data_IF_860711911323
#
_entry.id   IF_860711911323
#
_cell.length_a   1.000
_cell.length_b   1.000
_cell.length_c   1.000
_cell.angle_alpha   90.00
_cell.angle_beta   90.00
_cell.angle_gamma   90.00
#
_symmetry.space_group_name_H-M   'P 1'
#
loop_
_entity.id
_entity.type
_entity.pdbx_description
1 polymer ?
#
# COMPACT_ATOMS: atom_id res chain seq x y z
N UNK A 1 -6.25 -13.36 -0.95
CA UNK A 1 -7.09 -12.42 -2.28
C UNK A 1 -8.12 -10.80 -2.60
N UNK A 2 -8.58 -10.77 -1.58
CA UNK A 2 -9.32 -9.51 -1.62
C UNK A 2 -8.62 -8.23 -1.12
N UNK A 3 -7.34 -7.95 -0.25
CA UNK A 3 -6.21 -7.06 -0.20
C UNK A 3 -5.91 -6.72 -1.13
N UNK A 4 -5.85 -7.94 -2.10
CA UNK A 4 -4.68 -7.73 -3.81
C UNK A 4 -5.49 -6.89 -4.45
N UNK A 5 -6.61 -7.22 -4.62
CA UNK A 5 -8.30 -6.74 -5.28
C UNK A 5 -8.69 -5.44 -5.03
N UNK A 6 -8.23 -5.39 -4.05
CA UNK A 6 -8.58 -3.81 -3.44
C UNK A 6 -7.60 -2.67 -3.48
N UNK A 7 -6.21 -3.26 -3.04
CA UNK A 7 -5.00 -2.70 -3.74
C UNK A 7 -4.85 -1.79 -5.14
N UNK A 8 -5.19 -2.96 -5.69
CA UNK A 8 -4.81 -2.81 -7.20
C UNK A 8 -6.17 -2.01 -7.55
N UNK A 9 -7.33 -1.60 -7.55
CA UNK A 9 -8.50 -1.21 -7.88
C UNK A 9 -8.61 0.58 -7.07
N UNK A 10 -7.80 0.38 -5.92
CA UNK A 10 -8.04 1.88 -5.14
C UNK A 10 -8.84 1.73 -4.59
N UNK A 11 -9.64 0.60 -4.35
CA UNK A 11 -10.66 0.28 -2.94
C UNK A 11 -9.74 -0.39 -1.69
N UNK A 12 -8.21 -0.19 -1.47
CA UNK A 12 -7.58 -0.31 -0.25
C UNK A 12 -8.41 0.45 0.81
N UNK A 13 -8.22 0.09 2.29
CA UNK A 13 -8.79 0.93 3.34
C UNK A 13 -7.20 1.22 3.83
N UNK A 14 -7.78 2.31 3.36
CA UNK A 14 -6.23 3.76 3.48
C UNK A 14 -6.91 5.00 3.82
N UNK A 15 -6.18 5.94 4.20
CA UNK A 15 -6.80 7.31 4.75
C UNK A 15 -7.33 8.20 3.75
N UNK A 16 -6.95 7.87 2.54
CA UNK A 16 -7.83 8.33 1.13
C UNK A 16 -9.01 8.10 1.50
N UNK A 17 -8.98 6.48 1.25
CA UNK A 17 -10.42 5.79 1.15
C UNK A 17 -11.06 5.94 2.32
N UNK A 18 -11.15 6.31 3.37
CA UNK A 18 -11.51 7.34 4.49
C UNK A 18 -12.18 8.55 4.21
N UNK A 19 -11.36 9.39 3.84
CA UNK A 19 -11.69 10.77 3.06
C UNK A 19 -12.51 10.47 2.16
N UNK A 20 -12.42 9.57 1.18
CA UNK A 20 -13.35 9.93 0.16
C UNK A 20 -15.02 9.42 0.84
N UNK A 21 -14.93 8.53 1.52
CA UNK A 21 -16.24 8.37 1.94
C UNK A 21 -17.02 8.58 3.64
N UNK A 22 -16.28 10.13 3.80
CA UNK A 22 -16.50 10.83 5.19
C UNK A 22 -16.57 9.95 6.28
N UNK A 23 -15.64 8.81 6.40
CA UNK A 23 -15.44 7.85 7.52
C UNK A 23 -14.63 9.03 8.55
N UNK A 24 -15.11 9.22 10.28
CA UNK A 24 -14.51 9.88 11.07
C UNK A 24 -12.89 9.28 11.49
N UNK A 25 -12.86 8.18 10.84
CA UNK A 25 -11.45 7.96 11.46
C UNK A 25 -10.29 8.55 11.02
N UNK A 26 -9.12 8.56 11.34
CA UNK A 26 -7.84 9.50 10.95
C UNK A 26 -7.66 9.33 9.69
N UNK A 27 -7.52 10.25 8.92
CA UNK A 27 -6.74 9.90 7.51
C UNK A 27 -5.69 10.42 7.29
N UNK A 28 -4.67 10.71 7.92
CA UNK A 28 -3.30 10.91 8.31
C UNK A 28 -2.50 9.60 8.82
N UNK A 29 -1.68 9.06 7.98
CA UNK A 29 -0.52 7.98 8.19
C UNK A 29 -0.19 8.01 9.26
N UNK A 30 -0.24 7.28 10.11
CA UNK A 30 0.31 7.63 11.98
C UNK A 30 1.76 7.79 11.74
N UNK A 31 2.90 7.57 10.32
CA UNK A 31 4.54 7.67 10.51
C UNK A 31 4.58 8.80 10.44
N UNK A 32 4.17 10.01 9.77
CA UNK A 32 4.51 11.44 10.58
C UNK A 32 2.89 12.42 11.04
N UNK A 33 1.58 11.78 10.96
CA UNK A 33 0.59 12.37 11.17
C UNK A 33 -0.01 13.32 10.14
N UNK A 34 0.97 13.44 9.46
CA UNK A 34 0.76 14.94 8.17
C UNK A 34 0.71 14.33 6.69
N UNK A 35 1.07 13.26 6.56
CA UNK A 35 0.99 12.44 4.89
C UNK A 35 0.02 11.63 5.05
N UNK A 36 -1.12 12.26 3.99
CA UNK A 36 -2.46 11.36 3.69
C UNK A 36 -2.29 9.79 3.66
N UNK A 37 -2.62 9.53 4.06
CA UNK A 37 -2.57 7.61 3.92
C UNK A 37 -2.61 6.86 2.84
N UNK A 38 -2.30 7.09 1.50
CA UNK A 38 -2.56 6.82 0.59
C UNK A 38 -2.16 5.38 -0.13
N UNK A 39 -2.37 4.45 -1.19
CA UNK A 39 -1.77 3.40 -1.69
C UNK A 39 0.01 3.66 -1.76
N UNK A 40 0.00 4.61 -2.78
CA UNK A 40 1.38 5.14 -3.09
C UNK A 40 2.51 5.00 -2.01
N UNK A 41 1.41 6.30 -1.11
CA UNK A 41 2.51 6.51 0.26
C UNK A 41 2.90 5.08 0.70
N UNK A 42 2.11 4.25 1.38
CA UNK A 42 2.02 2.82 2.28
C UNK A 42 3.29 1.99 1.27
N UNK A 43 3.05 2.12 -0.26
CA UNK A 43 3.94 0.41 -0.64
C UNK A 43 5.49 1.63 -0.75
N UNK A 44 5.90 2.87 -1.40
CA UNK A 44 6.82 3.18 -2.01
C UNK A 44 7.61 4.57 -1.11
N UNK A 45 6.77 4.84 0.16
CA UNK A 45 7.42 5.95 1.26
C UNK A 45 7.14 5.69 2.61
N UNK A 46 6.34 5.55 3.11
CA UNK A 46 6.01 5.11 4.53
C UNK A 46 6.95 3.85 4.97
N UNK A 47 7.60 4.81 6.18
CA UNK A 47 8.86 4.46 6.87
C UNK A 47 8.36 2.82 7.53
N UNK A 48 7.03 3.18 8.25
CA UNK A 48 6.18 1.76 9.16
C UNK A 48 6.55 0.38 8.34
N UNK A 49 6.93 0.54 6.49
CA UNK A 49 6.74 -0.75 6.10
C UNK A 49 7.91 -0.81 5.11
N UNK A 50 8.75 -0.26 5.49
CA UNK A 50 10.40 -0.07 5.18
C UNK A 50 10.82 -1.43 4.80
N UNK A 51 11.27 -2.47 6.35
CA UNK A 51 11.84 -3.84 6.39
C UNK A 51 10.98 -4.81 5.29
N UNK A 52 9.80 -4.35 4.89
CA UNK A 52 8.99 -5.25 3.79
C UNK A 52 9.28 -4.66 2.25
N UNK A 53 9.75 -3.74 1.80
CA UNK A 53 10.14 -3.13 0.43
C UNK A 53 11.14 -4.42 -0.37
N UNK A 54 11.81 -5.11 0.60
CA UNK A 54 12.55 -5.83 -0.31
C UNK A 54 12.61 -6.48 -1.80
N UNK A 55 11.23 -7.39 -1.44
CA UNK A 55 10.58 -8.08 -2.26
C UNK A 55 9.93 -6.95 -3.34
N UNK A 56 9.34 -5.90 -3.15
CA UNK A 56 8.74 -4.79 -4.27
C UNK A 56 10.15 -4.64 -4.96
N UNK A 57 11.20 -4.08 -4.15
CA UNK A 57 12.59 -3.41 -4.76
C UNK A 57 12.69 -4.31 -5.97
N UNK A 58 12.93 -5.64 -5.38
CA UNK A 58 13.50 -6.68 -6.33
C UNK A 58 12.82 -6.96 -7.70
N UNK A 59 11.40 -6.51 -8.19
CA UNK A 59 10.55 -6.25 -9.33
C UNK A 59 10.39 -4.85 -9.95
N UNK A 60 10.47 -3.82 -8.59
CA UNK A 60 10.94 -2.17 -9.55
C UNK A 60 11.72 -1.58 -7.99
N UNK A 61 12.70 -0.99 -8.89
CA UNK A 61 13.94 -0.08 -8.11
C UNK A 61 12.86 0.43 -7.33
N UNK A 62 12.72 1.16 -7.65
CA UNK A 62 11.78 2.61 -7.57
C UNK A 62 10.79 2.60 -6.85
N UNK A 63 9.69 1.16 -7.27
CA UNK A 63 8.54 0.61 -6.80
C UNK A 63 7.39 1.51 -7.32
N UNK A 64 7.85 1.50 -8.76
CA UNK A 64 6.69 1.47 -9.94
C UNK A 64 5.40 0.87 -9.81
N UNK A 65 4.48 1.80 -9.18
CA UNK A 65 3.05 1.14 -9.09
C UNK A 65 2.79 0.39 -10.53
N UNK A 66 2.45 1.14 -11.69
CA UNK A 66 2.23 0.22 -12.73
C UNK A 66 2.88 -0.85 -13.04
N UNK A 67 4.13 -1.41 -12.63
CA UNK A 67 4.89 -2.65 -12.21
C UNK A 67 4.44 -3.27 -11.48
N UNK A 68 4.27 -3.13 -10.19
CA UNK A 68 3.60 -3.70 -9.32
C UNK A 68 2.28 -4.44 -8.94
N UNK A 69 1.79 -3.04 -9.38
CA UNK A 69 -0.03 -3.64 -9.68
C UNK A 69 0.01 -4.12 -11.06
N UNK A 70 0.18 -4.51 -11.73
CA UNK A 70 0.08 -4.84 -13.55
C UNK A 70 0.59 -5.77 -13.84
N UNK A 71 1.76 -6.13 -13.41
CA UNK A 71 2.60 -7.62 -13.69
C UNK A 71 2.05 -8.41 -12.91
N UNK A 72 2.19 -9.92 -13.16
CA UNK A 72 1.95 -11.04 -12.54
C UNK A 72 3.18 -11.28 -11.48
N UNK A 73 4.76 -10.78 -11.48
CA UNK A 73 5.56 -10.54 -10.47
C UNK A 73 5.50 -9.75 -9.94
N UNK A 74 4.91 -8.53 -9.95
CA UNK A 74 4.47 -7.56 -9.20
C UNK A 74 3.93 -7.78 -8.51
N UNK A 75 2.15 -8.96 -8.42
CA UNK A 75 1.22 -9.01 -7.18
C UNK A 75 1.74 -9.77 -6.85
N UNK A 76 2.46 -11.09 -7.06
CA UNK A 76 3.19 -11.96 -6.35
C UNK A 76 3.88 -11.38 -5.12
N UNK A 77 4.25 -10.24 -5.84
CA UNK A 77 5.77 -9.46 -4.73
C UNK A 77 4.62 -8.91 -3.55
N UNK A 78 3.38 -7.92 -4.11
CA UNK A 78 2.55 -7.57 -3.23
C UNK A 78 1.92 -8.44 -2.10
N UNK A 79 1.58 -9.66 -2.82
CA UNK A 79 0.81 -10.87 -1.71
C UNK A 79 1.85 -10.59 -0.59
N UNK A 80 2.90 -11.03 -0.82
CA UNK A 80 4.20 -11.44 0.33
C UNK A 80 4.31 -9.91 0.57
N UNK A 81 4.33 -9.07 0.32
CA UNK A 81 4.64 -7.65 1.02
C UNK A 81 2.61 -7.50 1.54
N UNK A 82 2.00 -8.27 1.58
CA UNK A 82 0.58 -7.82 2.06
C UNK A 82 0.55 -8.95 3.19
N UNK A 83 1.03 -9.73 3.00
CA UNK A 83 1.41 -10.94 4.03
C UNK A 83 2.01 -10.58 5.27
N UNK A 84 3.28 -10.21 5.19
CA UNK A 84 4.03 -9.49 6.45
C UNK A 84 3.87 -7.90 6.88
N UNK A 85 3.77 -7.60 5.63
CA UNK A 85 2.92 -6.18 6.45
C UNK A 85 2.09 -5.81 7.29
N UNK A 86 0.83 -6.04 6.99
CA UNK A 86 -0.70 -6.42 7.48
C UNK A 86 -0.93 -5.20 7.09
N UNK A 87 0.06 -4.54 5.97
CA UNK A 87 -0.67 -3.09 5.15
C UNK A 87 -2.30 -3.10 4.80
N UNK A 88 -3.02 -1.97 4.94
CA UNK A 88 -4.55 -2.06 4.06
C UNK A 88 -5.41 -3.21 4.96
N UNK A 89 -5.45 -3.28 6.40
CA UNK A 89 -6.36 -3.95 7.45
C UNK A 89 -7.16 -3.17 8.39
N UNK A 90 -7.01 -2.19 8.21
CA UNK A 90 -7.78 -1.11 9.05
C UNK A 90 -7.59 0.19 8.28
#
# INVERSE_FOLDING_TARGET
YGRIVQTRTGHAYTGEFRRRFAFDEPHMCPCDNTTLETREHILTQCPRFEQWRGGLRAISRDIVLSEILGTKKGIEALEVFLHHSKAFTR
#
